data_IF_378995856013
#
_entry.id   IF_378995856013
#
_cell.length_a   1.000
_cell.length_b   1.000
_cell.length_c   1.000
_cell.angle_alpha   90.00
_cell.angle_beta   90.00
_cell.angle_gamma   90.00
#
_symmetry.space_group_name_H-M   'P 1'
#
loop_
_entity.id
_entity.type
_entity.pdbx_description
1 polymer ?
#
# COMPACT_ATOMS: atom_id res chain seq x y z
N UNK A 1 -10.77 -32.08 -8.23
CA UNK A 1 -11.04 -30.93 -8.00
C UNK A 1 -10.36 -29.51 -6.84
N UNK A 2 -10.61 -30.17 -5.64
CA UNK A 2 -10.06 -29.11 -4.62
C UNK A 2 -8.99 -28.30 -4.41
N UNK A 3 -7.70 -29.10 -4.86
CA UNK A 3 -6.35 -28.68 -5.00
C UNK A 3 -6.74 -27.19 -6.40
N UNK A 4 -7.29 -27.42 -7.08
CA UNK A 4 -7.19 -26.22 -7.88
C UNK A 4 -8.33 -24.90 -7.90
N UNK A 5 -9.19 -25.21 -6.48
CA UNK A 5 -9.99 -23.82 -6.50
C UNK A 5 -9.41 -23.29 -5.25
N UNK A 6 -8.92 -23.84 -4.54
CA UNK A 6 -7.47 -23.10 -3.53
C UNK A 6 -6.44 -22.60 -4.02
N UNK A 7 -5.80 -22.70 -5.49
CA UNK A 7 -4.82 -22.14 -5.79
C UNK A 7 -5.33 -20.84 -6.60
N UNK A 8 -6.74 -21.00 -7.24
CA UNK A 8 -7.65 -19.71 -8.03
C UNK A 8 -7.15 -18.68 -6.74
N UNK A 9 -8.25 -19.25 -5.08
CA UNK A 9 -8.47 -18.13 -4.33
C UNK A 9 -7.53 -17.28 -3.75
N UNK A 10 -6.08 -18.26 -3.71
CA UNK A 10 -4.54 -17.35 -3.05
C UNK A 10 -4.24 -16.50 -4.04
N UNK A 11 -4.44 -16.95 -5.19
CA UNK A 11 -4.03 -16.38 -6.94
C UNK A 11 -4.76 -14.89 -6.71
N UNK A 12 -6.19 -14.47 -6.69
CA UNK A 12 -6.99 -13.28 -6.68
C UNK A 12 -6.37 -12.53 -5.49
N UNK A 13 -5.72 -13.01 -4.39
CA UNK A 13 -5.61 -12.31 -3.22
C UNK A 13 -4.12 -11.78 -3.58
N UNK A 14 -3.46 -12.58 -3.80
CA UNK A 14 -2.04 -11.96 -4.32
C UNK A 14 -2.04 -11.09 -5.30
N UNK A 15 -2.67 -11.26 -6.17
CA UNK A 15 -3.37 -10.31 -7.79
C UNK A 15 -3.33 -8.80 -7.07
N UNK A 16 -4.67 -9.27 -5.93
CA UNK A 16 -5.07 -7.65 -5.65
C UNK A 16 -4.11 -7.40 -4.48
N UNK A 17 -2.65 -7.92 -4.07
CA UNK A 17 -1.84 -7.06 -3.32
C UNK A 17 -0.93 -6.83 -4.21
N UNK A 18 -0.50 -7.23 -5.30
CA UNK A 18 0.06 -6.72 -6.21
C UNK A 18 -0.43 -5.44 -6.88
N UNK A 19 -1.60 -5.51 -7.00
CA UNK A 19 -2.41 -4.15 -7.49
C UNK A 19 -2.30 -3.01 -6.52
N UNK A 20 -2.19 -3.52 -5.24
CA UNK A 20 -2.34 -2.62 -4.19
C UNK A 20 -0.82 -1.94 -4.00
N UNK A 21 0.10 -2.56 -4.02
CA UNK A 21 1.56 -2.69 -3.97
C UNK A 21 2.25 -1.57 -5.20
N UNK A 22 1.82 -2.31 -6.64
CA UNK A 22 2.00 -1.28 -8.18
C UNK A 22 1.35 -0.12 -7.69
N UNK A 23 -0.14 0.07 -7.34
CA UNK A 23 -0.81 1.86 -7.38
C UNK A 23 -0.01 2.36 -6.42
N UNK A 24 0.38 1.93 -5.60
CA UNK A 24 0.91 2.20 -4.11
C UNK A 24 2.25 2.75 -5.07
N UNK A 25 3.45 2.19 -5.42
CA UNK A 25 4.77 3.21 -5.77
C UNK A 25 4.30 3.79 -6.84
N UNK A 26 3.45 3.51 -8.03
CA UNK A 26 3.21 4.33 -9.08
C UNK A 26 2.65 5.88 -8.39
N UNK A 27 1.73 5.97 -7.42
CA UNK A 27 1.38 7.12 -6.86
C UNK A 27 2.44 8.06 -6.28
N UNK A 28 3.16 7.37 -5.34
CA UNK A 28 3.97 8.03 -4.38
C UNK A 28 5.10 8.41 -5.42
N UNK A 29 6.36 7.74 -6.73
CA UNK A 29 6.99 7.65 -7.35
C UNK A 29 6.36 8.93 -8.12
N UNK A 30 4.97 9.10 -9.21
CA UNK A 30 4.90 10.17 -9.45
C UNK A 30 4.41 11.41 -8.55
N UNK A 31 4.26 11.58 -7.56
CA UNK A 31 4.41 12.81 -6.21
C UNK A 31 5.84 13.07 -6.05
N UNK A 32 6.56 12.07 -5.76
CA UNK A 32 7.95 12.72 -5.21
C UNK A 32 8.80 13.23 -6.64
N UNK A 33 8.38 12.58 -7.76
CA UNK A 33 9.13 13.19 -9.05
C UNK A 33 8.69 14.69 -9.50
N UNK A 34 7.34 14.63 -9.15
CA UNK A 34 6.76 15.96 -10.01
C UNK A 34 7.31 17.08 -8.77
N UNK A 35 7.39 16.24 -7.17
CA UNK A 35 7.97 17.23 -6.39
C UNK A 35 9.50 17.68 -6.65
N UNK A 36 10.18 16.59 -6.99
CA UNK A 36 11.57 16.84 -6.95
C UNK A 36 12.00 17.78 -8.43
N UNK A 37 11.09 17.93 -9.67
CA UNK A 37 11.17 18.47 -10.21
C UNK A 37 11.17 19.94 -10.22
N UNK A 38 10.47 20.36 -9.37
CA UNK A 38 10.21 21.95 -8.95
C UNK A 38 11.13 22.06 -7.60
N UNK A 39 11.95 21.35 -7.46
CA UNK A 39 12.77 21.19 -6.22
C UNK A 39 12.03 21.23 -5.18
N UNK A 40 12.58 19.96 -3.93
CA UNK A 40 11.83 19.93 -2.53
C UNK A 40 12.01 21.18 -1.42
N UNK A 41 10.99 21.74 -1.56
CA UNK A 41 11.05 22.45 -0.30
C UNK A 41 10.85 21.70 1.20
N UNK A 42 10.77 22.53 2.26
CA UNK A 42 10.92 21.63 3.70
C UNK A 42 9.52 21.50 3.77
N UNK A 43 8.59 21.60 3.95
CA UNK A 43 7.03 20.97 3.70
C UNK A 43 6.88 19.63 3.19
N UNK A 44 7.31 19.83 1.79
CA UNK A 44 7.19 18.44 0.63
C UNK A 44 8.31 17.59 1.25
N UNK A 45 9.28 17.50 1.95
CA UNK A 45 10.64 17.13 2.65
C UNK A 45 9.91 16.25 3.85
N UNK A 46 8.83 17.24 5.24
CA UNK A 46 8.21 17.05 5.95
C UNK A 46 6.87 15.47 5.12
N UNK A 47 6.33 15.98 4.51
CA UNK A 47 5.62 15.37 3.82
C UNK A 47 5.90 13.72 3.07
N UNK A 48 7.07 14.14 2.36
CA UNK A 48 7.70 12.53 2.35
C UNK A 48 7.43 11.24 3.37
N UNK A 49 7.70 11.86 4.62
CA UNK A 49 7.57 10.60 5.69
C UNK A 49 6.45 10.28 5.71
N UNK A 50 5.11 10.98 5.80
CA UNK A 50 3.75 10.24 5.62
C UNK A 50 2.90 9.99 4.31
N UNK A 51 3.59 10.12 3.17
CA UNK A 51 2.60 10.33 1.74
C UNK A 51 2.56 8.59 1.43
N UNK A 52 3.66 7.95 1.26
CA UNK A 52 3.39 6.62 0.93
C UNK A 52 2.08 5.91 2.11
N UNK A 53 2.11 6.46 3.68
CA UNK A 53 1.27 5.79 4.54
C UNK A 53 0.04 6.07 4.52
N UNK A 54 -0.54 7.67 3.82
CA UNK A 54 -1.73 7.58 3.27
C UNK A 54 -1.77 7.21 2.09
N UNK A 55 -1.33 7.26 0.76
CA UNK A 55 -1.48 6.37 -0.27
C UNK A 55 -1.82 5.25 0.12
N UNK A 56 -1.24 4.11 0.84
CA UNK A 56 -1.25 2.62 1.33
C UNK A 56 -3.17 2.76 2.04
N UNK A 57 -3.39 3.70 2.84
CA UNK A 57 -4.42 3.35 3.32
C UNK A 57 -5.71 3.17 2.65
N UNK A 58 -5.38 4.65 1.60
CA UNK A 58 -6.75 4.78 0.63
C UNK A 58 -6.75 3.80 -0.39
N UNK A 59 -5.36 3.74 -0.69
CA UNK A 59 -5.70 2.05 -1.80
C UNK A 59 -5.94 0.46 -0.72
N UNK A 60 -5.55 0.67 0.02
CA UNK A 60 -6.03 -0.49 0.58
C UNK A 60 -7.26 -0.69 0.92
N UNK A 61 -8.04 0.30 1.78
CA UNK A 61 -9.41 0.67 0.99
C UNK A 61 -9.83 0.64 0.41
N UNK A 62 -9.88 1.19 -0.60
CA UNK A 62 -10.78 1.33 -2.00
C UNK A 62 -10.20 -0.01 -2.81
N UNK A 63 -9.07 -0.51 -2.77
CA UNK A 63 -9.13 -1.76 -3.78
C UNK A 63 -9.18 -3.35 -2.75
N UNK A 64 -9.46 -3.29 -1.80
CA UNK A 64 -9.75 -4.47 -0.97
C UNK A 64 -11.67 -4.05 -0.89
N UNK A 65 -12.38 -3.48 -0.80
CA UNK A 65 -13.29 -2.64 -0.77
C UNK A 65 -14.05 -3.57 -2.39
N UNK A 66 -13.43 -3.05 -3.57
CA UNK A 66 -13.85 -3.24 -4.54
C UNK A 66 -13.81 -4.77 -5.29
N UNK A 67 -12.15 -5.31 -4.74
CA UNK A 67 -11.92 -6.37 -5.26
C UNK A 67 -12.80 -7.32 -4.21
N UNK A 68 -12.39 -7.53 -2.90
CA UNK A 68 -12.71 -8.41 -2.33
C UNK A 68 -13.58 -8.34 -1.67
N UNK A 69 -14.55 -7.43 -1.80
CA UNK A 69 -15.84 -7.59 -1.22
C UNK A 69 -16.71 -8.54 -2.25
N UNK A 70 -16.83 -8.53 -3.51
CA UNK A 70 -17.39 -9.30 -4.30
C UNK A 70 -17.01 -10.73 -4.22
N UNK A 71 -15.71 -10.93 -4.29
CA UNK A 71 -15.08 -12.21 -3.91
C UNK A 71 -15.48 -12.86 -2.93
N UNK A 72 -15.35 -12.21 -1.78
CA UNK A 72 -16.37 -12.89 -0.31
C UNK A 72 -17.42 -13.20 -0.37
N UNK A 73 -18.04 -12.55 -1.24
CA UNK A 73 -19.69 -12.60 -1.40
C UNK A 73 -20.14 -13.98 -2.92
N UNK A 74 -19.01 -14.29 -3.22
CA UNK A 74 -19.32 -15.59 -4.42
C UNK A 74 -18.70 -16.95 -3.72
N UNK A 75 -18.03 -16.40 -2.75
CA UNK A 75 -17.37 -17.79 -1.90
C UNK A 75 -18.30 -18.02 -1.00
N UNK A 76 -19.61 -17.12 -0.69
CA UNK A 76 -20.35 -17.51 0.40
C UNK A 76 -21.51 -18.19 -0.57
N UNK A 77 -21.75 -17.90 -1.51
CA UNK A 77 -23.09 -18.39 -2.54
C UNK A 77 -22.54 -19.91 -2.98
N UNK A 78 -21.43 -20.29 -3.16
CA UNK A 78 -20.68 -21.53 -3.30
C UNK A 78 -20.56 -22.53 -2.17
N UNK A 79 -20.86 -22.31 -0.89
CA UNK A 79 -20.12 -22.70 0.29
C UNK A 79 -19.04 -22.96 1.06
N UNK A 80 -18.30 -22.00 0.14
CA UNK A 80 -16.56 -22.43 0.57
C UNK A 80 -16.45 -21.64 1.61
N UNK A 81 -15.64 -22.51 2.64
CA UNK A 81 -15.44 -22.35 3.97
C UNK A 81 -13.48 -22.03 3.89
N UNK A 82 -12.98 -21.55 3.09
CA UNK A 82 -11.75 -21.83 2.93
C UNK A 82 -11.37 -20.69 3.20
N UNK A 83 -11.02 -19.65 2.52
CA UNK A 83 -10.44 -18.22 2.52
C UNK A 83 -11.38 -17.48 4.04
N UNK A 84 -10.76 -17.07 5.11
CA UNK A 84 -11.28 -15.87 5.85
C UNK A 84 -10.32 -14.43 5.81
N UNK A 85 -11.75 -13.83 5.33
CA UNK A 85 -11.87 -12.42 5.62
C UNK A 85 -10.52 -11.66 5.47
N UNK A 86 -10.06 -11.92 6.97
CA UNK A 86 -9.00 -11.49 7.84
C UNK A 86 -7.69 -11.41 7.37
N UNK A 87 -7.09 -13.49 7.02
CA UNK A 87 -6.35 -13.74 6.70
C UNK A 87 -6.03 -12.79 5.05
N UNK A 88 -6.84 -12.78 4.07
CA UNK A 88 -7.29 -12.10 2.91
C UNK A 88 -6.53 -10.64 3.08
N UNK A 89 -7.33 -9.57 3.98
CA UNK A 89 -6.73 -8.73 4.04
C UNK A 89 -5.35 -8.27 4.96
N UNK A 90 -4.82 -9.15 5.90
CA UNK A 90 -3.39 -8.75 6.18
C UNK A 90 -2.47 -9.49 4.88
N UNK A 91 -3.11 -10.16 4.10
CA UNK A 91 -2.36 -10.98 3.12
C UNK A 91 -1.91 -9.70 2.02
N UNK A 92 -2.98 -9.40 1.23
CA UNK A 92 -2.99 -8.32 0.77
C UNK A 92 -1.92 -7.41 1.13
N UNK A 93 -1.98 -6.94 2.41
CA UNK A 93 -1.20 -5.79 2.91
C UNK A 93 0.56 -6.09 2.98
N UNK A 94 0.40 -7.23 3.59
CA UNK A 94 2.13 -7.76 3.47
C UNK A 94 2.89 -7.85 1.68
N UNK A 95 1.67 -8.33 1.04
CA UNK A 95 2.04 -8.71 -0.75
C UNK A 95 2.10 -6.98 -1.02
N UNK A 96 1.46 -6.11 -0.86
CA UNK A 96 1.09 -4.55 -0.68
C UNK A 96 2.68 -3.99 -0.84
N UNK A 97 3.25 -4.18 0.39
CA UNK A 97 4.00 -3.40 1.07
C UNK A 97 5.72 -4.19 0.62
N UNK A 98 5.91 -5.48 -0.12
CA UNK A 98 6.53 -5.96 -0.13
C UNK A 98 7.16 -5.98 -1.51
N UNK A 99 6.25 -5.69 -2.55
CA UNK A 99 5.85 -5.01 -4.13
C UNK A 99 6.78 -3.54 -4.02
N UNK A 100 5.79 -2.62 -2.79
CA UNK A 100 6.40 -1.54 -2.52
C UNK A 100 7.50 -0.98 -2.42
N UNK A 101 8.45 -2.14 -1.39
CA UNK A 101 9.97 -1.78 -1.28
C UNK A 101 10.48 -2.49 -2.05
N UNK A 102 10.28 -3.30 -3.18
CA UNK A 102 11.02 -3.92 -4.10
C UNK A 102 11.04 -2.97 -5.06
N UNK A 103 10.07 -2.26 -5.47
CA UNK A 103 9.82 -1.48 -6.65
C UNK A 103 10.74 -0.15 -6.64
N UNK A 104 10.39 0.17 -5.12
CA UNK A 104 11.48 1.56 -4.67
C UNK A 104 13.03 1.09 -4.41
N UNK A 105 13.27 -0.09 -4.40
CA UNK A 105 14.42 -0.29 -4.33
C UNK A 105 14.98 -0.43 -5.63
N UNK A 106 14.39 -0.84 -6.86
CA UNK A 106 14.87 -0.89 -8.04
C UNK A 106 15.19 0.56 -8.30
N UNK A 107 14.20 1.41 -8.44
CA UNK A 107 14.46 2.86 -8.18
C UNK A 107 15.54 3.39 -7.65
N UNK A 108 15.72 3.11 -6.16
CA UNK A 108 17.13 3.57 -5.68
C UNK A 108 18.69 3.33 -6.36
N UNK A 109 18.35 2.03 -6.86
CA UNK A 109 19.38 1.39 -7.23
C UNK A 109 19.96 2.08 -8.67
N UNK A 110 18.87 2.97 -9.68
CA UNK A 110 19.01 4.05 -10.78
C UNK A 110 19.18 5.16 -10.16
N UNK A 111 18.54 5.74 -9.44
CA UNK A 111 18.75 6.85 -9.00
C UNK A 111 18.41 7.31 -7.47
N UNK A 112 19.34 7.83 -6.44
CA UNK A 112 19.42 7.47 -5.33
C UNK A 112 19.20 9.20 -4.70
N UNK A 113 18.64 10.07 -5.03
CA UNK A 113 18.66 11.20 -5.54
C UNK A 113 17.35 11.98 -4.00
N UNK A 114 16.31 10.98 -4.29
CA UNK A 114 15.34 11.15 -3.30
C UNK A 114 15.63 10.92 -1.96
N UNK A 115 16.34 9.84 -1.56
CA UNK A 115 16.66 9.06 -0.75
C UNK A 115 17.93 9.79 -0.37
N UNK A 116 18.88 10.76 -0.36
CA UNK A 116 20.02 11.11 -0.48
C UNK A 116 19.09 13.01 0.13
N UNK A 117 18.75 13.62 -0.90
CA UNK A 117 17.73 14.31 -0.04
C UNK A 117 17.00 14.49 1.03
N UNK A 118 16.18 13.45 0.84
CA UNK A 118 15.62 13.25 2.53
C UNK A 118 16.49 12.87 3.66
N UNK A 119 17.21 11.98 3.05
CA UNK A 119 18.42 11.85 4.37
C UNK A 119 19.11 12.92 4.78
N UNK A 120 19.78 13.88 4.01
CA UNK A 120 20.33 15.01 4.26
C UNK A 120 19.00 15.82 5.34
N UNK A 121 18.04 15.60 4.71
CA UNK A 121 16.88 16.74 5.53
C UNK A 121 16.81 15.96 7.11
N UNK A 122 16.81 14.59 7.18
CA UNK A 122 17.04 14.09 8.38
C UNK A 122 17.65 14.53 9.08
N UNK A 123 19.28 14.34 8.60
CA UNK A 123 20.24 14.95 9.99
C UNK A 123 20.35 16.43 9.96
N UNK A 124 19.68 17.00 9.30
CA UNK A 124 19.87 18.72 9.38
C UNK A 124 18.75 18.83 10.74
N UNK A 125 17.68 18.02 10.98
CA UNK A 125 17.32 17.91 12.60
C UNK A 125 17.92 17.55 13.63
N UNK A 126 19.37 16.64 13.35
CA UNK A 126 19.86 16.03 14.25
C UNK A 126 20.69 16.31 14.50
N UNK A 127 22.05 17.35 14.33
CA UNK A 127 22.96 17.37 13.55
C UNK A 127 24.14 16.85 14.21
N UNK A 128 23.91 16.04 15.38
CA UNK A 128 24.86 15.30 16.50
C UNK A 128 25.10 13.84 15.58
N UNK A 129 24.36 13.65 14.43
CA UNK A 129 23.69 12.59 13.81
C UNK A 129 25.14 12.68 12.62
N UNK A 130 26.06 13.67 12.18
CA UNK A 130 26.71 13.97 10.93
C UNK A 130 27.91 12.97 10.99
N UNK A 131 28.26 12.75 12.19
CA UNK A 131 29.34 11.78 12.36
C UNK A 131 29.60 10.51 12.27
N UNK A 132 28.45 9.66 11.85
CA UNK A 132 28.13 8.98 10.88
C UNK A 132 28.47 8.62 9.58
N UNK A 133 29.37 8.02 8.88
CA UNK A 133 29.15 7.68 7.52
C UNK A 133 27.74 6.34 7.24
N UNK A 134 26.48 6.84 7.12
CA UNK A 134 25.24 6.20 6.90
C UNK A 134 25.33 6.65 5.69
N UNK A 135 25.38 5.42 4.87
CA UNK A 135 24.91 5.18 3.07
C UNK A 135 23.19 5.42 3.30
N UNK A 136 22.60 6.11 2.43
CA UNK A 136 21.61 6.53 2.53
C UNK A 136 20.74 5.15 1.72
N UNK A 137 19.64 4.86 2.50
CA UNK A 137 18.66 3.64 2.36
C UNK A 137 17.53 3.67 1.12
N UNK A 138 16.77 3.05 0.43
CA UNK A 138 16.00 3.34 -0.36
C UNK A 138 14.82 4.23 0.65
N UNK A 139 14.38 5.18 -0.20
CA UNK A 139 13.18 5.63 0.69
C UNK A 139 11.90 5.23 1.27
N UNK A 140 10.96 3.79 0.83
CA UNK A 140 10.32 3.07 1.23
C UNK A 140 10.87 2.21 2.66
N UNK A 141 12.31 2.17 3.09
CA UNK A 141 13.16 1.12 3.93
C UNK A 141 12.92 2.58 5.06
N UNK A 142 13.62 3.59 4.28
CA UNK A 142 13.49 4.56 5.76
C UNK A 142 12.07 5.25 6.50
N UNK A 143 10.98 4.93 5.57
CA UNK A 143 9.90 5.15 6.25
C UNK A 143 8.73 4.01 6.54
N UNK A 144 9.90 2.83 6.44
CA UNK A 144 9.37 1.22 6.38
C UNK A 144 8.04 1.18 7.86
N UNK A 145 8.49 1.54 9.37
CA UNK A 145 7.75 2.14 10.07
C UNK A 145 6.21 2.50 10.28
N UNK A 146 6.51 3.85 9.63
CA UNK A 146 5.50 4.66 9.63
C UNK A 146 4.52 4.12 8.54
N UNK A 147 4.87 3.76 7.24
CA UNK A 147 3.90 2.92 6.30
C UNK A 147 3.63 1.78 7.00
N UNK A 148 4.12 0.92 7.80
CA UNK A 148 3.43 -0.06 8.49
C UNK A 148 2.31 0.09 9.14
N UNK A 149 2.53 0.92 10.11
CA UNK A 149 1.51 1.48 10.92
C UNK A 149 0.32 2.16 10.20
N UNK A 150 0.48 2.78 9.05
CA UNK A 150 -0.36 3.48 8.38
C UNK A 150 -1.09 2.26 7.47
N UNK A 151 -0.62 1.34 6.90
CA UNK A 151 -0.94 -0.31 6.94
C UNK A 151 -1.49 -1.02 7.24
N UNK A 152 -1.77 -1.25 8.64
CA UNK A 152 -2.35 -1.66 9.46
C UNK A 152 -3.14 -1.11 9.87
N UNK A 153 -3.45 0.45 9.64
CA UNK A 153 -4.97 1.68 10.19
C UNK A 153 -5.89 1.19 8.80
N UNK A 154 -4.87 0.85 7.55
CA UNK A 154 -5.64 0.76 6.22
C UNK A 154 -6.37 -0.65 6.45
N UNK A 155 -5.71 -1.53 7.04
CA UNK A 155 -6.19 -3.21 6.85
C UNK A 155 -6.98 -3.26 8.11
N UNK A 156 -7.28 -2.25 9.05
CA UNK A 156 -8.35 -2.39 9.88
C UNK A 156 -9.65 -1.81 9.31
N UNK A 157 -9.45 -0.47 8.63
CA UNK A 157 -10.40 0.01 8.14
C UNK A 157 -11.23 -1.19 6.94
N UNK A 158 -10.31 -1.13 6.33
CA UNK A 158 -10.85 -2.52 5.03
C UNK A 158 -11.69 -3.76 6.02
N UNK A 159 -11.20 -3.96 6.97
CA UNK A 159 -12.09 -4.79 7.57
C UNK A 159 -13.80 -4.48 8.11
N UNK A 160 -13.61 -3.13 8.09
CA UNK A 160 -14.78 -2.95 8.72
C UNK A 160 -15.54 -2.71 7.10
N UNK A 161 -15.12 -2.69 6.05
CA UNK A 161 -15.66 -1.88 5.59
C UNK A 161 -15.97 -3.14 4.09
N UNK A 162 -15.04 -4.33 4.14
CA UNK A 162 -15.29 -5.24 3.50
C UNK A 162 -16.64 -6.73 4.06
N UNK A 163 -17.53 -6.23 3.34
CA UNK A 163 -18.60 -7.21 4.02
C UNK A 163 -18.75 -8.86 3.62
N UNK A 164 -19.09 -9.32 4.04
CA UNK A 164 -18.98 -11.06 3.72
C UNK A 164 -20.23 -11.30 2.70
N UNK A 165 -21.39 -10.28 2.69
CA UNK A 165 -22.46 -10.16 1.87
C UNK A 165 -22.31 -9.13 0.90
N UNK A 166 -21.66 -8.85 0.40
CA UNK A 166 -21.32 -8.32 -0.97
C UNK A 166 -21.90 -6.71 -1.41
N UNK A 167 -22.53 -6.82 -0.11
CA UNK A 167 -23.43 -5.30 -0.98
C UNK A 167 -22.20 -4.53 -0.49
N UNK A 168 -21.96 -4.18 -1.72
CA UNK A 168 -21.51 -2.83 -2.48
C UNK A 168 -22.72 -2.12 -2.34
N UNK A 169 -22.32 -0.73 -1.69
CA UNK A 169 -23.72 0.02 -1.17
C UNK A 169 -24.45 0.10 -1.85
N UNK A 170 -25.50 -0.20 -2.04
CA UNK A 170 -26.80 -0.78 -3.23
C UNK A 170 -26.85 0.84 -3.94
N UNK A 171 -26.55 1.16 -5.23
CA UNK A 171 -26.84 2.17 -6.19
C UNK A 171 -28.56 2.01 -6.35
N UNK A 172 -29.20 1.13 -5.43
CA UNK A 172 -30.41 1.25 -6.23
C UNK A 172 -30.83 2.70 -5.81
N UNK A 173 -30.18 3.90 -5.29
CA UNK A 173 -30.64 5.24 -5.21
C UNK A 173 -30.10 5.83 -6.82
N UNK A 174 -29.54 5.73 -7.60
CA UNK A 174 -29.75 6.01 -9.36
C UNK A 174 -30.21 4.84 -10.25
N UNK A 175 -30.88 4.31 -9.76
CA UNK A 175 -32.23 3.37 -10.33
C UNK A 175 -33.61 4.03 -10.19
N UNK A 176 -33.45 5.42 -9.99
CA UNK A 176 -35.08 5.90 -9.69
C UNK A 176 -34.78 7.55 -10.65
N UNK A 177 -34.99 6.87 -12.19
CA UNK A 177 -36.19 7.71 -13.33
C UNK A 177 -36.00 7.17 -14.48
#
# INVERSE_FOLDING_TARGET
MKKNKISKQLVYVIETGILVGVSLFSLTFLTTFLWQINGLNTRELVLLSVIAGVYLIVLTVLINYVRLNPFFYQLKQQFSKRCKRRNAIFLVLGISILIYFILDSIVYFVDDSLAVDYWNFLISLDPQKEAENIVAYPFAIINSVVTFVFGIFGALVSFFLVKKEGKLINFKLFKKR
#
